data_IF_380565080970
#
_entry.id   IF_380565080970
#
_cell.length_a   1.000
_cell.length_b   1.000
_cell.length_c   1.000
_cell.angle_alpha   90.00
_cell.angle_beta   90.00
_cell.angle_gamma   90.00
#
_symmetry.space_group_name_H-M   'P 1'
#
loop_
_entity.id
_entity.type
_entity.pdbx_description
1 polymer ?
#
# COMPACT_ATOMS: atom_id res chain seq x y z
N UNK A 1 -28.29 21.23 52.32
CA UNK A 1 -26.98 20.80 51.65
C UNK A 1 -27.60 19.31 51.66
N UNK A 2 -27.96 19.11 50.40
CA UNK A 2 -28.48 17.59 49.35
C UNK A 2 -28.10 17.45 47.78
N UNK A 3 -27.49 18.36 47.56
CA UNK A 3 -27.35 18.15 46.11
C UNK A 3 -25.98 17.25 45.74
N UNK A 4 -27.32 15.88 45.26
CA UNK A 4 -27.07 14.66 45.56
C UNK A 4 -27.52 13.78 44.03
N UNK A 5 -26.62 13.78 42.81
CA UNK A 5 -26.51 12.57 41.97
C UNK A 5 -27.78 12.19 41.30
N UNK A 6 -27.86 13.86 40.16
CA UNK A 6 -28.84 13.63 38.89
C UNK A 6 -27.86 14.18 37.91
N UNK A 7 -26.94 14.88 38.00
CA UNK A 7 -25.82 15.03 36.99
C UNK A 7 -24.44 15.30 37.03
N UNK A 8 -24.27 13.57 37.16
CA UNK A 8 -22.74 13.04 36.78
C UNK A 8 -23.15 11.69 36.31
N UNK A 9 -23.92 11.50 35.08
CA UNK A 9 -24.39 9.72 34.90
C UNK A 9 -24.32 10.48 33.18
N UNK A 10 -24.88 11.85 32.76
CA UNK A 10 -24.45 11.99 31.09
C UNK A 10 -23.15 13.11 30.82
N UNK A 11 -22.27 12.80 31.25
CA UNK A 11 -21.31 13.27 31.29
C UNK A 11 -20.66 11.83 30.19
N UNK A 12 -21.94 11.21 29.44
CA UNK A 12 -21.74 9.89 28.57
C UNK A 12 -20.55 10.48 27.57
N UNK A 13 -19.53 10.55 27.89
CA UNK A 13 -18.15 10.72 27.52
C UNK A 13 -18.83 10.25 25.83
N UNK A 14 -18.84 10.92 25.45
CA UNK A 14 -18.95 11.09 23.57
C UNK A 14 -17.40 10.21 23.43
N UNK A 15 -17.21 9.08 23.69
CA UNK A 15 -16.40 8.00 23.29
C UNK A 15 -16.28 8.20 21.41
N UNK A 16 -16.27 9.14 20.67
CA UNK A 16 -15.88 9.24 19.43
C UNK A 16 -14.20 9.14 19.45
N UNK A 17 -14.10 7.95 20.04
CA UNK A 17 -12.92 7.21 19.71
C UNK A 17 -13.07 7.18 17.91
N UNK A 18 -12.40 8.21 17.32
CA UNK A 18 -12.03 8.11 15.83
C UNK A 18 -11.25 6.99 16.20
N UNK A 19 -11.56 5.86 16.01
CA UNK A 19 -10.40 4.95 15.65
C UNK A 19 -9.65 5.27 14.63
N UNK A 20 -8.35 5.54 14.61
CA UNK A 20 -7.36 5.78 13.53
C UNK A 20 -6.96 4.91 13.09
N UNK A 21 -7.54 4.19 12.56
CA UNK A 21 -7.53 2.65 11.44
C UNK A 21 -6.42 3.55 10.21
N UNK A 22 -5.49 2.61 10.20
CA UNK A 22 -4.35 3.02 8.85
C UNK A 22 -5.67 3.27 7.84
N UNK A 23 -5.23 4.56 7.18
CA UNK A 23 -5.68 5.28 6.17
C UNK A 23 -6.13 4.53 4.60
N UNK A 24 -7.18 3.54 5.14
CA UNK A 24 -8.24 2.60 3.58
C UNK A 24 -9.20 3.64 3.38
N UNK A 25 -9.50 4.04 1.90
CA UNK A 25 -11.09 4.22 1.33
C UNK A 25 -11.99 2.99 0.65
N UNK A 26 -13.08 3.00 1.02
CA UNK A 26 -14.02 2.19 0.91
C UNK A 26 -13.67 2.13 -0.76
N UNK A 27 -14.11 0.76 -1.36
CA UNK A 27 -13.87 0.20 -2.61
C UNK A 27 -14.46 1.58 -4.06
N UNK A 28 -13.74 1.89 -4.21
CA UNK A 28 -14.90 2.25 -4.90
C UNK A 28 -14.76 2.21 -6.61
N UNK A 29 -15.27 2.45 -8.24
CA UNK A 29 -15.24 2.27 -9.24
C UNK A 29 -14.04 1.90 -9.72
N UNK A 30 -13.53 0.50 -10.28
CA UNK A 30 -12.43 0.95 -10.95
C UNK A 30 -11.64 1.66 -11.79
N UNK A 31 -12.34 1.90 -12.83
CA UNK A 31 -12.00 2.97 -13.99
C UNK A 31 -11.66 4.39 -13.53
N UNK A 32 -12.04 5.04 -11.95
CA UNK A 32 -11.18 5.93 -11.48
C UNK A 32 -10.18 5.73 -10.48
N UNK A 33 -9.83 4.59 -10.33
CA UNK A 33 -8.58 4.23 -9.35
C UNK A 33 -7.17 4.38 -9.76
N UNK A 34 -6.88 5.84 -9.22
CA UNK A 34 -5.30 6.33 -9.54
C UNK A 34 -4.42 6.26 -8.36
N UNK A 35 -3.05 5.61 -8.95
CA UNK A 35 -1.99 5.76 -7.78
C UNK A 35 -0.77 6.33 -7.92
N UNK A 36 -0.44 6.86 -7.13
CA UNK A 36 0.57 7.97 -7.22
C UNK A 36 1.79 7.72 -6.33
N UNK A 37 2.94 7.07 -6.80
CA UNK A 37 3.91 6.25 -6.46
C UNK A 37 5.25 7.26 -6.52
N UNK A 38 5.06 8.30 -5.60
CA UNK A 38 6.46 9.58 -5.46
C UNK A 38 6.65 10.06 -7.06
N UNK A 39 5.21 11.08 -7.85
CA UNK A 39 5.16 11.59 -8.91
C UNK A 39 5.11 10.67 -10.32
N UNK A 40 4.90 9.13 -9.84
CA UNK A 40 4.76 8.57 -11.05
C UNK A 40 2.82 8.18 -10.98
N UNK A 41 2.11 9.00 -11.60
CA UNK A 41 1.12 8.35 -11.56
C UNK A 41 0.18 7.02 -12.11
N UNK A 42 -0.25 6.33 -11.73
CA UNK A 42 -0.59 4.89 -12.43
C UNK A 42 -2.60 5.15 -12.73
N UNK A 43 -2.92 5.50 -14.12
CA UNK A 43 -4.23 5.09 -14.11
C UNK A 43 -4.62 4.16 -14.66
N UNK A 44 -6.04 3.50 -14.05
CA UNK A 44 -6.72 2.53 -14.73
C UNK A 44 -6.33 1.84 -15.77
N UNK A 45 -6.79 2.49 -16.88
CA UNK A 45 -6.26 2.15 -17.96
C UNK A 45 -5.17 1.84 -18.62
N UNK A 46 -3.96 2.57 -17.72
CA UNK A 46 -2.73 2.38 -18.04
C UNK A 46 -2.37 0.52 -17.19
N UNK A 47 -2.64 0.75 -15.97
CA UNK A 47 -1.95 -0.56 -15.11
C UNK A 47 -2.82 -1.78 -15.44
N UNK A 48 -4.05 -1.82 -16.44
CA UNK A 48 -4.92 -2.45 -16.72
C UNK A 48 -4.14 -3.42 -18.29
N UNK A 49 -3.33 -2.31 -18.81
CA UNK A 49 -3.24 -2.74 -20.66
C UNK A 49 -1.69 -3.49 -20.21
N UNK A 50 -0.93 -3.30 -19.36
CA UNK A 50 0.13 -4.10 -18.90
C UNK A 50 0.14 -5.64 -19.09
N UNK A 51 1.67 -6.01 -19.03
CA UNK A 51 1.62 -7.54 -18.60
C UNK A 51 2.24 -7.31 -17.11
N UNK A 52 1.90 -9.09 -16.41
CA UNK A 52 1.71 -8.76 -15.17
C UNK A 52 2.17 -10.05 -14.93
N UNK A 53 3.20 -10.43 -14.13
CA UNK A 53 3.58 -11.93 -13.25
C UNK A 53 3.27 -11.62 -12.19
N UNK A 54 2.74 -12.84 -11.42
CA UNK A 54 1.90 -13.35 -10.40
C UNK A 54 3.17 -13.58 -9.03
N UNK A 55 3.07 -13.02 -8.16
CA UNK A 55 4.33 -13.17 -7.23
C UNK A 55 3.53 -14.31 -6.24
N UNK A 56 4.22 -15.39 -6.21
CA UNK A 56 3.72 -16.53 -5.06
C UNK A 56 4.79 -17.00 -4.58
N UNK A 57 6.24 -16.79 -4.40
CA UNK A 57 6.79 -16.82 -3.48
C UNK A 57 7.62 -15.66 -2.57
N UNK A 58 8.74 -16.42 -2.42
CA UNK A 58 9.85 -15.07 -1.81
C UNK A 58 10.37 -14.13 -2.59
N UNK A 59 10.16 -13.12 -2.17
CA UNK A 59 10.30 -11.61 -3.60
C UNK A 59 11.66 -10.94 -3.18
N UNK A 60 12.30 -11.58 -1.89
CA UNK A 60 13.69 -10.69 -1.33
C UNK A 60 14.60 -11.99 -0.69
N UNK A 61 15.88 -11.60 -0.80
CA UNK A 61 16.64 -12.41 -0.09
C UNK A 61 16.62 -12.90 1.39
N UNK A 62 15.52 -12.19 1.91
CA UNK A 62 15.50 -12.66 3.34
C UNK A 62 14.55 -13.63 3.47
N UNK A 63 14.06 -14.09 2.41
CA UNK A 63 12.94 -15.33 2.22
C UNK A 63 11.59 -14.71 2.42
N UNK A 64 10.98 -13.06 2.76
CA UNK A 64 9.44 -12.71 2.71
C UNK A 64 8.95 -12.70 1.75
N UNK A 65 7.99 -12.79 1.90
CA UNK A 65 6.50 -12.99 0.85
C UNK A 65 5.81 -11.22 0.88
N UNK A 66 5.62 -11.64 -0.41
CA UNK A 66 4.77 -10.36 -0.66
C UNK A 66 3.58 -9.91 0.18
N UNK A 67 2.83 -11.00 1.19
CA UNK A 67 1.94 -11.00 1.49
C UNK A 67 1.98 -9.95 3.37
N UNK A 68 3.49 -10.77 3.83
CA UNK A 68 4.03 -9.98 4.59
C UNK A 68 4.39 -8.48 4.82
N UNK A 69 5.03 -8.46 3.66
CA UNK A 69 5.74 -6.91 3.08
C UNK A 69 4.80 -6.30 3.19
N UNK A 70 3.23 -6.49 2.52
CA UNK A 70 2.09 -5.74 2.43
C UNK A 70 1.64 -5.16 3.54
N UNK A 71 1.21 -6.34 4.80
CA UNK A 71 1.01 -6.09 5.98
C UNK A 71 1.65 -4.97 6.56
N UNK A 72 3.11 -5.45 6.63
CA UNK A 72 4.08 -4.34 7.67
C UNK A 72 3.79 -3.06 6.65
N UNK A 73 3.88 -2.92 5.69
CA UNK A 73 3.22 -1.68 4.67
C UNK A 73 2.15 -0.93 5.69
N UNK A 74 1.24 -1.70 6.03
CA UNK A 74 -0.10 -0.93 6.35
C UNK A 74 -0.13 -1.01 7.67
N UNK A 75 0.87 -1.83 8.47
CA UNK A 75 0.58 -1.75 9.50
C UNK A 75 1.59 -0.37 10.47
N UNK A 76 2.29 -0.08 9.12
CA UNK A 76 3.42 1.02 9.67
C UNK A 76 2.78 2.71 9.77
N UNK A 77 2.66 2.75 11.36
CA UNK A 77 1.47 4.23 11.68
C UNK A 77 2.56 5.43 11.24
N UNK A 78 3.70 5.56 11.06
CA UNK A 78 4.13 6.72 10.69
C UNK A 78 3.63 7.27 9.03
N UNK A 79 3.25 6.35 8.62
CA UNK A 79 2.51 6.60 7.17
C UNK A 79 1.45 7.30 6.86
N UNK A 80 1.13 8.20 6.71
CA UNK A 80 -0.48 9.01 6.95
C UNK A 80 -0.86 9.06 5.71
N UNK A 81 -0.55 8.41 4.56
CA UNK A 81 -0.87 8.07 3.26
C UNK A 81 -2.14 7.52 3.10
N UNK A 82 -3.43 7.92 2.59
CA UNK A 82 -4.49 6.55 2.22
C UNK A 82 -3.87 5.97 0.97
N UNK A 83 -3.24 4.73 1.18
CA UNK A 83 -2.55 3.67 0.24
C UNK A 83 -3.18 2.21 0.37
N UNK A 84 -4.15 2.24 0.45
CA UNK A 84 -5.18 0.81 0.20
C UNK A 84 -7.00 0.95 0.18
N UNK A 85 -7.41 0.49 -0.75
CA UNK A 85 -8.77 0.41 -0.66
C UNK A 85 -9.01 -1.17 0.35
N UNK A 86 -10.17 -0.91 0.85
CA UNK A 86 -10.61 -1.90 1.98
C UNK A 86 -12.10 -2.08 1.61
N UNK A 87 -12.07 -3.80 1.26
CA UNK A 87 -13.33 -4.18 0.71
C UNK A 87 -14.13 -5.14 1.73
N UNK A 88 -14.74 -5.57 2.63
CA UNK A 88 -15.32 -6.31 3.38
C UNK A 88 -15.00 -7.44 3.34
N UNK A 89 -14.14 -7.76 2.02
CA UNK A 89 -14.19 -9.37 1.30
C UNK A 89 -12.68 -9.70 1.88
N UNK A 90 -11.44 -8.76 2.60
CA UNK A 90 -9.95 -8.65 1.80
C UNK A 90 -9.38 -10.12 2.51
N UNK A 91 -10.15 -10.64 2.85
CA UNK A 91 -9.42 -12.26 3.24
C UNK A 91 -8.13 -12.51 2.98
N UNK A 92 -7.85 -12.18 1.48
CA UNK A 92 -6.49 -13.09 0.61
C UNK A 92 -6.46 -11.60 -0.78
N UNK A 93 -5.51 -11.48 -1.04
CA UNK A 93 -4.58 -10.83 -1.66
C UNK A 93 -3.75 -11.39 -2.62
N UNK A 94 -3.79 -11.17 -4.11
CA UNK A 94 -2.74 -11.64 -4.59
C UNK A 94 -1.93 -10.08 -5.64
N UNK A 95 -0.36 -11.03 -5.60
CA UNK A 95 0.31 -9.58 -6.11
C UNK A 95 0.60 -10.04 -7.34
N UNK A 96 0.97 -8.59 -8.19
CA UNK A 96 1.32 -8.90 -9.24
C UNK A 96 2.24 -7.58 -9.60
N UNK A 97 3.18 -8.24 -9.97
CA UNK A 97 4.78 -7.23 -10.49
C UNK A 97 4.15 -6.63 -12.41
N UNK A 98 4.28 -5.77 -12.69
CA UNK A 98 4.32 -5.13 -13.37
C UNK A 98 5.19 -4.44 -14.51
N UNK A 99 5.68 -5.48 -15.45
CA UNK A 99 6.76 -6.00 -15.63
C UNK A 99 7.57 -4.87 -16.56
N UNK A 100 6.53 -3.89 -17.59
CA UNK A 100 7.57 -2.63 -18.47
C UNK A 100 7.43 -1.49 -18.00
N UNK A 101 7.25 -1.26 -16.82
CA UNK A 101 7.01 0.22 -16.09
C UNK A 101 8.49 0.04 -15.11
N UNK A 102 9.14 -0.53 -15.20
CA UNK A 102 10.61 -0.44 -13.84
C UNK A 102 11.35 0.55 -14.92
N UNK A 103 11.81 1.75 -13.63
CA UNK A 103 12.48 3.07 -14.24
C UNK A 103 13.94 2.88 -12.86
N UNK A 104 14.84 2.85 -14.26
CA UNK A 104 16.29 3.11 -13.95
C UNK A 104 16.98 4.15 -13.40
N UNK A 105 17.10 4.51 -12.30
CA UNK A 105 17.77 5.51 -11.92
C UNK A 105 19.87 5.54 -11.66
N UNK A 106 20.11 6.50 -12.48
CA UNK A 106 22.21 6.28 -12.13
C UNK A 106 21.93 7.96 -11.09
N UNK A 107 22.57 6.98 -10.05
CA UNK A 107 23.36 7.50 -9.06
C UNK A 107 24.95 7.72 -8.96
N UNK A 108 25.42 8.20 -8.07
CA UNK A 108 26.96 8.60 -7.93
C UNK A 108 27.64 7.47 -8.25
N UNK A 109 27.25 6.26 -7.84
CA UNK A 109 28.01 5.30 -7.97
C UNK A 109 27.48 3.78 -8.18
N UNK A 110 26.50 4.12 -8.80
CA UNK A 110 25.48 2.74 -9.45
C UNK A 110 24.21 3.39 -9.69
N UNK A 111 23.13 2.63 -9.94
CA UNK A 111 21.67 3.05 -10.00
C UNK A 111 20.67 1.98 -9.10
N UNK A 112 19.49 2.57 -8.97
CA UNK A 112 18.60 2.07 -8.41
C UNK A 112 17.62 1.63 -9.26
N UNK A 113 16.68 0.71 -9.48
CA UNK A 113 16.12 0.17 -10.15
C UNK A 113 14.63 0.39 -9.52
N UNK A 114 13.34 1.20 -10.24
CA UNK A 114 11.97 1.29 -9.17
C UNK A 114 11.13 -0.06 -9.97
N UNK A 115 10.38 -0.87 -9.28
CA UNK A 115 9.31 -2.10 -9.99
C UNK A 115 8.35 -1.78 -9.32
N UNK A 116 6.83 -2.31 -9.94
CA UNK A 116 5.78 -1.93 -9.08
C UNK A 116 4.71 -2.89 -9.35
N UNK A 117 4.11 -3.21 -8.00
CA UNK A 117 3.42 -4.34 -7.41
C UNK A 117 2.26 -3.55 -7.74
N UNK A 118 0.80 -4.30 -8.24
CA UNK A 118 -0.72 -4.03 -7.91
C UNK A 118 -0.54 -5.18 -7.28
N UNK A 119 -1.36 -4.74 -6.11
CA UNK A 119 -2.63 -5.83 -5.10
C UNK A 119 -3.82 -5.71 -5.61
N UNK A 120 -4.45 -7.11 -5.73
CA UNK A 120 -5.84 -7.39 -5.78
C UNK A 120 -6.64 -7.73 -5.06
N UNK A 121 -7.67 -7.82 -4.57
CA UNK A 121 -8.55 -8.90 -4.01
C UNK A 121 -8.93 -10.30 -4.59
N UNK A 122 -9.52 -11.28 -4.02
CA UNK A 122 -9.91 -12.35 -4.56
C UNK A 122 -10.95 -12.12 -5.81
N UNK A 123 -11.11 -11.14 -5.73
CA UNK A 123 -12.04 -11.16 -6.99
C UNK A 123 -11.23 -10.14 -8.17
N UNK A 124 -10.06 -10.12 -8.28
CA UNK A 124 -9.30 -9.03 -8.90
C UNK A 124 -9.96 -7.33 -9.01
N UNK A 125 -9.87 -7.30 -7.90
CA UNK A 125 -10.47 -5.76 -7.97
C UNK A 125 -8.90 -5.37 -7.55
N UNK A 126 -8.46 -4.17 -7.57
CA UNK A 126 -7.28 -3.42 -7.61
C UNK A 126 -7.23 -3.00 -6.22
N UNK A 127 -6.70 -3.39 -5.31
CA UNK A 127 -6.65 -2.50 -3.71
C UNK A 127 -5.62 -1.47 -3.78
N UNK A 128 -4.15 -1.73 -3.91
CA UNK A 128 -3.33 -0.75 -3.50
C UNK A 128 -2.08 -1.21 -4.77
N UNK A 129 -1.54 -0.57 -4.51
CA UNK A 129 0.13 -0.21 -5.71
C UNK A 129 1.42 -0.16 -4.76
N UNK A 130 1.99 -0.78 -4.76
CA UNK A 130 3.49 -1.07 -4.05
C UNK A 130 4.61 -0.37 -4.70
N UNK A 131 5.67 0.08 -4.31
CA UNK A 131 6.76 0.41 -5.44
C UNK A 131 7.91 -0.65 -3.93
N UNK A 132 8.94 -1.00 -5.06
CA UNK A 132 9.99 -1.89 -4.95
C UNK A 132 11.17 -1.05 -5.63
N UNK A 133 12.19 -0.98 -4.42
CA UNK A 133 13.23 0.03 -5.12
C UNK A 133 14.96 -1.01 -4.66
N UNK A 134 15.35 -1.67 -5.64
CA UNK A 134 16.21 -2.23 -5.96
C UNK A 134 17.57 -1.22 -5.71
N UNK A 135 18.84 -1.33 -5.11
CA UNK A 135 19.81 -0.66 -5.25
C UNK A 135 20.92 -1.31 -5.65
N UNK A 136 21.81 -1.50 -6.48
CA UNK A 136 23.03 -1.52 -6.69
C UNK A 136 23.78 -0.19 -7.16
N UNK A 137 24.58 -0.95 -5.62
CA UNK A 137 26.02 0.05 -5.66
C UNK A 137 27.12 -0.35 -5.58
N UNK A 138 28.38 -0.05 -6.63
CA UNK A 138 29.32 -0.20 -6.91
C UNK A 138 29.29 -1.86 -7.10
N UNK A 139 30.09 -2.81 -6.38
CA UNK A 139 29.79 -4.09 -6.41
C UNK A 139 28.97 -4.79 -5.30
N UNK A 140 28.35 -3.89 -5.14
CA UNK A 140 26.92 -4.27 -3.88
C UNK A 140 25.76 -4.47 -4.10
N UNK A 141 24.92 -5.10 -3.87
CA UNK A 141 23.35 -4.91 -4.00
C UNK A 141 22.80 -4.48 -2.47
N UNK A 142 22.33 -3.79 -2.17
CA UNK A 142 21.50 -2.95 -1.34
C UNK A 142 19.96 -4.28 -0.71
N UNK A 143 19.96 -4.31 -0.01
CA UNK A 143 18.46 -4.48 0.65
C UNK A 143 17.46 -4.41 -0.18
N UNK A 144 16.51 -4.33 -1.01
CA UNK A 144 15.04 -4.27 -1.34
C UNK A 144 14.46 -3.60 -0.96
N UNK A 145 13.73 -2.27 -0.90
CA UNK A 145 12.84 -1.39 0.35
C UNK A 145 11.67 -1.40 -0.78
N UNK A 146 10.62 -1.45 0.25
CA UNK A 146 8.86 -1.29 -0.30
C UNK A 146 8.52 0.19 0.71
N UNK A 147 7.81 0.58 -0.48
CA UNK A 147 6.85 1.85 0.08
C UNK A 147 5.20 1.61 -0.54
N UNK A 148 4.50 1.88 0.24
CA UNK A 148 2.81 1.70 -0.52
C UNK A 148 2.71 3.20 -1.54
N UNK A 149 1.94 3.16 -2.02
CA UNK A 149 1.66 4.36 -3.48
C UNK A 149 0.30 4.96 -2.90
N UNK A 150 0.30 6.02 -3.15
CA UNK A 150 -0.80 7.00 -2.68
C UNK A 150 -1.64 7.05 -3.43
N UNK A 151 -3.20 6.96 -2.95
CA UNK A 151 -4.48 7.06 -4.28
C UNK A 151 -4.35 7.96 -4.13
N UNK A 152 -4.53 8.77 -5.64
CA UNK A 152 -4.66 9.93 -6.52
C UNK A 152 -6.17 10.23 -6.82
N UNK A 153 -7.20 9.49 -6.61
CA UNK A 153 -8.55 9.20 -7.00
C UNK A 153 -8.85 11.04 -7.78
#
# INVERSE_FOLDING_TARGET
>A
MRLTRIAVILQSASFFVSILAVHTMPHIMEHIKEFDCSGRRFQQREYAQLTRTELTGPVNQYGWTMDKIYNDLLSDRSNYNLSAFQDDSDSYHKFYELETTSQRHEISRGYVIYAYILVTNQHGFVNAMIRRRESHVGRQDLPDTYSICQIAT
#
